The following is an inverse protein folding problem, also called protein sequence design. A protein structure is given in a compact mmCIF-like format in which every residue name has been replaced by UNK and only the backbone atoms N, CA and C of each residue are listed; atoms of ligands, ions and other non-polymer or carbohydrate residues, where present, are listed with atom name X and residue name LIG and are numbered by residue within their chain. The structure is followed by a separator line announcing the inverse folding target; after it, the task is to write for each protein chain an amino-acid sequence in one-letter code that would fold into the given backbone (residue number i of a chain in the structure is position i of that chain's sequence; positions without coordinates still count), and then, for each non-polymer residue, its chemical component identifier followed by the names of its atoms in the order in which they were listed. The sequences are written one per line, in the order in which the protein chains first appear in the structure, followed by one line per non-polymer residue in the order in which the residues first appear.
data_IF_669252400008
#
_entry.id   IF_669252400008
#
_cell.length_a   1.000
_cell.length_b   1.000
_cell.length_c   1.000
_cell.angle_alpha   90.00
_cell.angle_beta   90.00
_cell.angle_gamma   90.00
#
_symmetry.space_group_name_H-M   'P 1'
#
loop_
_entity.id
_entity.type
_entity.pdbx_description
1 polymer ?
#
# COMPACT_ATOMS: atom_id res chain seq x y z
N UNK A 1 -5.58 -98.25 -35.61
CA UNK A 1 -5.95 -97.19 -36.26
C UNK A 1 -5.07 -95.74 -35.80
N UNK A 2 -4.47 -95.16 -36.14
CA UNK A 2 -3.08 -94.41 -36.36
C UNK A 2 -2.80 -93.36 -34.91
N UNK A 3 -1.22 -93.53 -34.91
CA UNK A 3 -0.49 -91.63 -34.81
C UNK A 3 -1.45 -90.51 -34.59
N UNK A 4 -0.68 -89.87 -33.97
CA UNK A 4 -0.16 -88.48 -34.62
C UNK A 4 0.89 -87.72 -33.26
N UNK A 5 1.89 -87.51 -33.14
CA UNK A 5 2.94 -86.15 -32.82
C UNK A 5 2.00 -84.96 -32.92
N UNK A 6 2.21 -84.24 -32.09
CA UNK A 6 2.74 -82.99 -32.25
C UNK A 6 3.38 -81.90 -31.17
N UNK A 7 4.94 -81.82 -31.63
CA UNK A 7 5.74 -80.92 -31.26
C UNK A 7 5.51 -79.44 -31.75
N UNK A 8 6.12 -79.03 -30.56
CA UNK A 8 7.22 -77.95 -31.04
C UNK A 8 6.13 -76.06 -30.84
N UNK A 9 6.83 -75.02 -30.64
CA UNK A 9 6.88 -73.69 -31.15
C UNK A 9 6.39 -72.83 -30.89
N UNK A 10 7.76 -71.86 -30.38
CA UNK A 10 7.17 -70.54 -30.07
C UNK A 10 7.26 -69.53 -31.00
N UNK A 11 6.54 -68.15 -30.66
CA UNK A 11 6.75 -66.65 -31.43
C UNK A 11 5.51 -65.97 -30.74
N UNK A 12 6.27 -65.13 -30.18
CA UNK A 12 6.58 -63.75 -30.68
C UNK A 12 5.41 -62.96 -31.19
N UNK A 13 5.60 -61.68 -30.35
CA UNK A 13 5.16 -60.07 -30.39
C UNK A 13 3.85 -59.82 -31.03
N UNK A 14 3.23 -59.30 -30.29
CA UNK A 14 2.22 -58.09 -30.66
C UNK A 14 2.31 -57.21 -29.59
N UNK A 15 3.59 -56.03 -29.84
CA UNK A 15 3.13 -54.79 -28.98
C UNK A 15 1.68 -54.11 -29.51
N UNK A 16 1.07 -53.96 -28.22
CA UNK A 16 -0.13 -52.87 -28.43
C UNK A 16 -0.25 -52.22 -26.99
N UNK A 17 0.61 -51.21 -26.73
CA UNK A 17 0.22 -50.22 -25.53
C UNK A 17 -1.30 -49.49 -25.59
N UNK A 18 -2.02 -50.12 -24.80
CA UNK A 18 -2.68 -49.85 -24.03
C UNK A 18 -2.47 -48.83 -22.64
N UNK A 19 -1.63 -47.49 -23.12
CA UNK A 19 -1.48 -47.01 -22.04
C UNK A 19 -3.04 -46.03 -21.45
N UNK A 20 -4.02 -47.02 -20.91
CA UNK A 20 -5.03 -46.18 -20.22
C UNK A 20 -4.68 -45.24 -19.22
N UNK A 21 -4.71 -43.49 -19.72
CA UNK A 21 -4.44 -42.64 -18.90
C UNK A 21 -5.49 -42.73 -17.55
N UNK A 22 -4.86 -43.28 -16.17
CA UNK A 22 -6.07 -42.74 -15.49
C UNK A 22 -5.66 -41.35 -14.91
N UNK A 23 -6.32 -40.86 -15.36
CA UNK A 23 -6.71 -39.07 -14.96
C UNK A 23 -7.35 -39.57 -13.99
N UNK A 24 -7.17 -39.04 -12.60
CA UNK A 24 -7.73 -38.69 -11.24
C UNK A 24 -8.46 -37.85 -11.21
N UNK A 25 -9.48 -38.24 -11.28
CA UNK A 25 -10.86 -36.54 -11.64
C UNK A 25 -10.77 -35.52 -10.14
N UNK A 26 -9.99 -35.98 -9.58
CA UNK A 26 -10.01 -35.42 -7.85
C UNK A 26 -9.43 -34.34 -7.73
N UNK A 27 -8.27 -33.97 -8.63
CA UNK A 27 -7.26 -32.92 -8.82
C UNK A 27 -8.11 -31.42 -9.49
N UNK A 28 -8.41 -32.13 -10.38
CA UNK A 28 -9.13 -30.32 -11.15
C UNK A 28 -10.12 -29.72 -10.14
N UNK A 29 -10.62 -31.03 -9.43
CA UNK A 29 -12.36 -30.33 -8.71
C UNK A 29 -11.77 -29.76 -7.44
N UNK A 30 -10.92 -30.42 -6.73
CA UNK A 30 -9.90 -29.63 -5.71
C UNK A 30 -9.21 -28.12 -5.76
N UNK A 31 -8.47 -28.25 -7.35
CA UNK A 31 -8.25 -26.91 -7.54
C UNK A 31 -8.88 -25.66 -7.78
N UNK A 32 -10.04 -25.89 -8.61
CA UNK A 32 -11.33 -25.32 -8.97
C UNK A 32 -12.00 -24.88 -7.08
N UNK A 33 -12.11 -25.53 -6.38
CA UNK A 33 -12.76 -25.34 -5.40
C UNK A 33 -11.45 -24.18 -4.73
N UNK A 34 -10.33 -24.55 -4.09
CA UNK A 34 -9.44 -24.15 -3.43
C UNK A 34 -9.01 -22.50 -4.40
N UNK A 35 -9.22 -22.24 -5.48
CA UNK A 35 -9.46 -20.92 -6.68
C UNK A 35 -10.59 -20.08 -6.12
N UNK A 36 -11.88 -21.33 -6.26
CA UNK A 36 -12.93 -20.08 -6.01
C UNK A 36 -12.72 -19.56 -4.29
N UNK A 37 -12.38 -20.25 -3.33
CA UNK A 37 -12.34 -20.00 -1.89
C UNK A 37 -11.74 -18.99 -1.83
N UNK A 38 -10.35 -19.01 -2.77
CA UNK A 38 -9.78 -17.13 -2.36
C UNK A 38 -10.65 -16.40 -2.86
N UNK A 39 -10.83 -16.23 -4.76
CA UNK A 39 -11.75 -15.20 -4.77
C UNK A 39 -12.57 -14.70 -3.94
N UNK A 40 -13.49 -15.54 -3.34
CA UNK A 40 -14.63 -15.15 -1.73
C UNK A 40 -13.79 -14.76 -1.01
N UNK A 41 -12.80 -15.09 -0.19
CA UNK A 41 -11.71 -14.78 1.04
C UNK A 41 -11.54 -13.11 0.38
N UNK A 42 -10.97 -13.08 -0.64
CA UNK A 42 -10.29 -11.29 -0.93
C UNK A 42 -11.61 -10.66 -0.82
N UNK A 43 -12.67 -10.94 -1.87
CA UNK A 43 -13.89 -10.15 -1.75
C UNK A 43 -14.86 -10.21 -0.09
N UNK A 44 -14.60 -11.08 0.55
CA UNK A 44 -15.13 -10.90 1.94
C UNK A 44 -14.36 -9.56 2.63
N UNK A 45 -12.93 -9.82 2.43
CA UNK A 45 -11.82 -8.79 3.12
C UNK A 45 -12.38 -8.00 3.21
N UNK A 46 -12.25 -7.44 1.82
CA UNK A 46 -12.26 -6.09 1.17
C UNK A 46 -14.19 -5.29 1.52
N UNK A 47 -15.00 -6.19 1.25
CA UNK A 47 -16.62 -5.72 1.93
C UNK A 47 -16.80 -5.07 3.42
N UNK A 48 -15.86 -6.04 4.20
CA UNK A 48 -15.32 -5.62 5.81
C UNK A 48 -14.58 -4.76 5.86
N UNK A 49 -13.73 -4.52 5.10
CA UNK A 49 -12.85 -3.00 5.06
C UNK A 49 -13.66 -1.72 4.65
N UNK A 50 -14.91 -2.28 3.62
CA UNK A 50 -15.01 -0.98 3.32
C UNK A 50 -16.74 -0.83 4.14
N UNK A 51 -17.14 -1.82 5.17
CA UNK A 51 -17.95 -1.70 6.07
C UNK A 51 -17.57 -0.80 7.01
N UNK A 52 -16.06 -0.86 7.80
CA UNK A 52 -15.20 -0.11 8.72
C UNK A 52 -14.79 1.12 8.13
N UNK A 53 -14.92 1.49 6.97
CA UNK A 53 -14.76 2.64 6.09
C UNK A 53 -16.16 4.24 6.74
N UNK A 54 -16.44 4.11 8.18
CA UNK A 54 -17.18 5.35 8.02
C UNK A 54 -16.50 6.84 7.67
N UNK A 55 -17.19 7.18 7.20
CA UNK A 55 -17.17 8.86 6.27
C UNK A 55 -15.61 9.22 7.06
N UNK A 56 -16.10 9.09 8.62
CA UNK A 56 -15.35 10.21 9.10
C UNK A 56 -13.74 8.88 9.73
N UNK A 57 -13.52 7.41 9.21
CA UNK A 57 -12.25 7.04 9.60
C UNK A 57 -11.52 6.29 8.10
N UNK A 58 -11.91 6.77 7.11
CA UNK A 58 -11.72 6.18 5.82
C UNK A 58 -10.59 6.89 5.86
N UNK A 59 -9.26 6.19 5.13
CA UNK A 59 -8.12 6.60 5.40
C UNK A 59 -7.09 7.45 6.87
N UNK A 60 -7.52 6.76 7.97
CA UNK A 60 -6.89 7.02 9.05
C UNK A 60 -5.90 5.76 8.93
N UNK A 61 -4.95 5.88 10.02
CA UNK A 61 -3.49 4.83 10.54
C UNK A 61 -4.10 3.58 10.90
N UNK A 62 -5.55 3.46 11.54
CA UNK A 62 -6.48 2.29 12.02
C UNK A 62 -6.88 2.01 10.80
N UNK A 63 -7.63 2.06 10.07
CA UNK A 63 -8.19 2.09 8.73
C UNK A 63 -7.21 1.31 7.91
N UNK A 64 -6.16 2.16 7.26
CA UNK A 64 -5.35 1.41 6.45
C UNK A 64 -4.28 0.46 7.46
N UNK A 65 -4.43 0.53 8.77
CA UNK A 65 -3.99 -0.61 8.95
C UNK A 65 -4.52 -2.14 8.85
N UNK A 66 -6.11 -1.98 9.09
CA UNK A 66 -7.08 -2.77 8.80
C UNK A 66 -6.71 -3.60 7.16
N UNK A 67 -6.94 -2.22 6.39
CA UNK A 67 -5.93 -2.70 4.38
C UNK A 67 -5.17 -3.45 4.50
N UNK A 68 -3.89 -3.11 5.13
CA UNK A 68 -2.33 -3.91 5.04
C UNK A 68 -2.57 -5.44 6.12
N UNK A 69 -3.62 -5.79 6.94
CA UNK A 69 -3.88 -6.79 7.51
C UNK A 69 -4.79 -7.56 6.57
N UNK A 70 -5.72 -7.24 6.04
CA UNK A 70 -6.31 -7.90 4.90
C UNK A 70 -5.24 -8.09 3.55
N UNK A 71 -4.53 -7.35 2.95
CA UNK A 71 -3.66 -7.61 2.21
C UNK A 71 -2.79 -8.84 2.38
N UNK A 72 -2.16 -8.47 3.62
CA UNK A 72 -1.13 -9.63 4.06
C UNK A 72 -2.23 -11.03 4.66
N UNK A 73 -2.87 -11.08 4.48
CA UNK A 73 -3.84 -12.66 4.28
C UNK A 73 -4.33 -13.12 3.32
N UNK A 74 -4.57 -12.65 2.22
CA UNK A 74 -4.70 -12.53 0.58
C UNK A 74 -3.40 -12.96 -0.15
N UNK A 75 -2.35 -12.13 0.61
CA UNK A 75 -0.76 -12.82 0.08
C UNK A 75 -0.29 -14.01 0.30
N UNK A 76 -0.88 -14.26 1.64
CA UNK A 76 -0.12 -15.81 2.43
C UNK A 76 -1.21 -16.84 2.08
N UNK A 77 -2.42 -16.85 1.32
CA UNK A 77 -3.07 -17.62 0.60
C UNK A 77 -2.72 -18.18 -1.06
N UNK A 78 -2.78 -16.53 -1.35
CA UNK A 78 -1.50 -16.50 -2.61
C UNK A 78 -0.55 -17.35 -2.80
N UNK A 79 0.25 -17.26 -1.55
CA UNK A 79 1.66 -17.92 -1.66
C UNK A 79 1.44 -19.34 -1.17
N UNK A 80 0.41 -19.90 -0.63
CA UNK A 80 -0.02 -20.83 -0.70
C UNK A 80 -0.12 -21.82 -1.71
N UNK A 81 -1.05 -21.30 -3.08
CA UNK A 81 -1.74 -21.42 -4.05
C UNK A 81 -0.91 -21.75 -4.92
N UNK A 82 0.30 -21.07 -5.26
CA UNK A 82 1.65 -21.03 -6.29
C UNK A 82 2.49 -21.44 -5.55
N UNK A 83 2.52 -22.09 -4.01
CA UNK A 83 3.39 -22.79 -3.83
C UNK A 83 2.73 -24.42 -3.55
N UNK A 84 1.56 -24.61 -4.01
CA UNK A 84 0.94 -25.87 -4.68
C UNK A 84 0.78 -26.49 -5.56
N UNK A 85 0.79 -25.47 -6.50
CA UNK A 85 0.98 -25.89 -8.03
C UNK A 85 1.93 -25.26 -8.80
N UNK A 86 3.12 -25.57 -7.98
CA UNK A 86 4.25 -25.63 -8.76
C UNK A 86 4.77 -25.42 -10.37
N UNK A 87 4.54 -26.88 -10.53
CA UNK A 87 4.21 -27.94 -11.56
C UNK A 87 4.12 -26.85 -12.82
N UNK A 88 3.10 -25.94 -12.50
CA UNK A 88 1.82 -25.47 -13.64
C UNK A 88 2.63 -24.15 -13.67
N UNK A 89 3.33 -23.33 -12.73
CA UNK A 89 3.93 -22.27 -13.04
C UNK A 89 5.27 -22.30 -13.88
N UNK A 90 5.64 -23.41 -14.64
CA UNK A 90 7.04 -23.58 -15.39
C UNK A 90 6.14 -23.73 -16.53
N UNK A 91 5.11 -23.74 -17.12
CA UNK A 91 4.42 -24.04 -18.01
C UNK A 91 3.60 -22.65 -18.84
N UNK A 92 4.13 -22.55 -20.39
CA UNK A 92 3.47 -21.60 -20.73
C UNK A 92 1.51 -21.64 -20.94
N UNK A 93 1.21 -20.74 -20.59
CA UNK A 93 1.72 -18.90 -20.34
C UNK A 93 1.88 -18.52 -18.98
N UNK A 94 1.80 -19.57 -17.88
CA UNK A 94 1.67 -19.13 -16.82
C UNK A 94 3.22 -18.70 -15.94
N UNK A 95 4.48 -19.23 -16.91
CA UNK A 95 5.67 -18.88 -16.29
C UNK A 95 6.25 -17.46 -16.45
N UNK A 96 5.23 -16.40 -17.96
CA UNK A 96 5.14 -15.19 -18.37
C UNK A 96 4.48 -14.42 -16.68
N UNK A 97 2.97 -15.03 -16.39
CA UNK A 97 2.69 -14.28 -15.80
C UNK A 97 2.73 -14.06 -14.32
N UNK A 98 3.66 -15.27 -13.91
CA UNK A 98 4.14 -15.02 -12.62
C UNK A 98 5.55 -13.96 -12.74
N UNK A 99 6.53 -14.44 -13.64
CA UNK A 99 7.62 -13.69 -13.33
C UNK A 99 7.17 -12.16 -13.60
N UNK A 100 6.25 -11.61 -14.42
CA UNK A 100 5.47 -10.70 -14.12
C UNK A 100 4.97 -10.03 -13.14
N UNK A 101 4.20 -10.48 -12.26
CA UNK A 101 3.63 -10.54 -11.17
C UNK A 101 5.34 -9.56 -10.29
N UNK A 102 6.33 -11.21 -9.95
CA UNK A 102 7.31 -10.69 -9.32
C UNK A 102 7.56 -9.46 -9.66
N UNK A 103 8.18 -9.15 -11.17
CA UNK A 103 8.34 -7.87 -11.58
C UNK A 103 7.87 -6.57 -10.81
N UNK A 104 6.31 -6.69 -11.22
CA UNK A 104 5.25 -5.87 -10.41
C UNK A 104 5.97 -5.72 -8.60
N UNK A 105 6.18 -7.05 -8.39
CA UNK A 105 6.27 -6.74 -6.73
C UNK A 105 7.65 -5.54 -6.43
N UNK A 106 8.25 -5.96 -7.53
CA UNK A 106 9.51 -5.21 -7.13
C UNK A 106 9.43 -3.82 -7.11
N UNK A 107 8.49 -3.52 -7.46
CA UNK A 107 8.35 -1.64 -7.85
C UNK A 107 7.43 -1.79 -6.44
N UNK A 108 6.51 -2.34 -6.01
CA UNK A 108 5.57 -2.29 -4.70
C UNK A 108 6.55 -2.22 -3.69
N UNK A 109 7.81 -2.78 -3.79
CA UNK A 109 8.89 -2.83 -2.52
C UNK A 109 9.22 -1.11 -2.85
N UNK A 110 9.72 -0.72 -3.55
CA UNK A 110 10.24 0.56 -4.02
C UNK A 110 9.26 1.67 -3.90
N UNK A 111 7.62 1.37 -3.22
CA UNK A 111 6.73 2.20 -3.14
C UNK A 111 6.87 1.97 -1.27
N UNK A 112 6.74 0.69 -0.82
CA UNK A 112 7.09 0.41 0.70
C UNK A 112 8.19 1.59 0.81
N UNK A 113 9.30 1.40 0.76
CA UNK A 113 10.46 2.29 0.61
C UNK A 113 9.84 3.49 0.84
N UNK A 114 9.18 3.95 -0.27
CA UNK A 114 9.39 5.91 0.25
C UNK A 114 8.39 5.88 0.98
N UNK A 115 6.89 5.16 1.36
CA UNK A 115 6.78 4.78 2.81
C UNK A 115 7.00 5.40 4.14
N UNK A 116 7.69 3.88 3.96
CA UNK A 116 8.88 4.27 5.27
C UNK A 116 8.84 5.55 5.10
N UNK A 117 10.05 6.23 3.85
CA UNK A 117 10.60 7.39 4.32
C UNK A 117 9.70 8.48 4.49
N UNK A 118 8.51 8.36 4.07
CA UNK A 118 7.28 9.45 4.19
C UNK A 118 6.77 9.20 5.87
N UNK A 119 6.86 8.18 6.44
CA UNK A 119 6.82 7.74 7.73
C UNK A 119 7.89 8.26 8.39
N UNK A 120 8.81 8.28 8.32
CA UNK A 120 9.83 9.14 8.78
C UNK A 120 9.57 10.66 9.07
N UNK A 121 9.79 10.75 7.83
CA UNK A 121 9.43 12.62 7.85
C UNK A 121 8.50 12.77 8.30
N UNK A 122 6.93 11.92 8.82
CA UNK A 122 5.79 12.57 9.63
C UNK A 122 6.24 12.17 11.28
N UNK A 123 7.33 11.61 11.69
CA UNK A 123 8.08 11.58 12.72
C UNK A 123 8.94 12.61 13.34
N UNK A 124 9.36 13.08 12.01
CA UNK A 124 9.74 14.70 12.06
C UNK A 124 9.07 15.81 12.33
N UNK A 125 8.00 16.05 11.97
CA UNK A 125 7.25 16.46 12.27
C UNK A 125 6.90 16.98 13.24
N UNK A 126 6.49 15.39 13.96
CA UNK A 126 5.90 15.62 15.51
C UNK A 126 6.96 15.99 16.18
N UNK A 127 8.52 15.59 16.11
CA UNK A 127 9.37 16.31 16.75
C UNK A 127 9.35 17.68 16.60
N UNK A 128 8.95 18.42 15.24
CA UNK A 128 9.13 19.87 15.35
C UNK A 128 7.70 20.98 15.86
N UNK A 129 6.25 19.99 16.10
CA UNK A 129 5.60 20.40 16.84
C UNK A 129 5.87 20.03 18.38
N UNK A 130 6.34 19.73 18.78
CA UNK A 130 6.94 19.29 20.54
C UNK A 130 7.73 20.79 20.68
N UNK A 131 8.40 20.47 19.81
CA UNK A 131 9.11 21.94 20.20
C UNK A 131 8.40 23.59 20.01
N UNK A 132 7.68 23.28 19.53
CA UNK A 132 6.30 25.06 19.50
C UNK A 132 5.56 24.47 20.69
N UNK A 133 5.24 23.36 20.86
CA UNK A 133 4.32 22.89 22.04
C UNK A 133 5.12 23.38 23.45
N UNK A 134 6.68 22.93 23.55
CA UNK A 134 7.05 23.15 24.58
C UNK A 134 7.51 24.75 24.94
N UNK A 135 8.03 25.77 23.28
CA UNK A 135 8.32 26.98 23.45
C UNK A 135 6.63 27.75 23.78
N UNK A 136 5.57 27.40 23.85
CA UNK A 136 4.13 28.29 24.20
C UNK A 136 3.78 28.06 25.56
N UNK A 137 4.36 26.69 25.75
CA UNK A 137 4.18 26.31 27.49
C UNK A 137 5.11 26.92 27.95
N UNK A 138 6.24 27.23 28.00
CA UNK A 138 7.63 28.54 28.95
C UNK A 138 6.86 29.45 28.51
N UNK A 139 6.70 30.19 27.66
CA UNK A 139 6.01 31.68 27.41
C UNK A 139 4.38 31.82 28.03
N UNK A 140 4.05 30.82 28.91
CA UNK A 140 3.13 31.02 30.05
C UNK A 140 3.30 30.68 31.55
N UNK A 141 4.39 30.38 31.48
CA UNK A 141 4.81 30.15 33.04
C UNK A 141 5.81 31.30 33.77
N UNK A 142 6.54 32.00 32.78
CA UNK A 142 7.16 33.14 33.43
C UNK A 142 7.08 34.27 32.27
N UNK A 143 7.20 35.25 32.58
CA UNK A 143 7.01 36.79 31.77
C UNK A 143 7.40 37.41 31.03
N UNK A 144 6.00 38.09 30.46
CA UNK A 144 7.09 39.50 30.03
C UNK A 144 6.42 39.91 28.57
N UNK A 145 5.85 40.19 28.38
CA UNK A 145 5.67 41.03 26.73
C UNK A 145 6.51 41.12 26.08
N UNK A 146 7.58 40.95 26.16
CA UNK A 146 8.95 41.29 25.26
C UNK A 146 9.57 39.95 24.25
N UNK A 147 8.87 38.70 24.92
CA UNK A 147 10.14 37.64 24.68
C UNK A 147 9.54 36.44 23.63
N UNK A 148 8.18 36.82 23.20
CA UNK A 148 6.88 36.08 22.28
C UNK A 148 7.45 36.70 20.60
N UNK A 149 8.40 38.01 20.71
CA UNK A 149 8.54 38.65 19.34
C UNK A 149 9.60 37.84 19.25
N UNK A 150 10.74 37.70 20.12
CA UNK A 150 12.43 37.30 19.53
C UNK A 150 12.36 35.84 19.86
N UNK A 151 11.57 35.23 20.26
CA UNK A 151 11.68 33.69 19.63
C UNK A 151 11.32 32.99 18.17
N UNK A 152 10.49 34.25 17.71
CA UNK A 152 9.52 34.04 16.35
C UNK A 152 10.61 34.39 15.58
N UNK A 153 11.18 35.63 15.71
CA UNK A 153 12.67 36.23 15.29
C UNK A 153 13.61 35.30 15.06
N UNK A 154 14.05 34.38 16.23
CA UNK A 154 15.15 33.94 16.19
C UNK A 154 14.81 32.34 15.43
N UNK A 155 14.01 32.01 15.47
CA UNK A 155 14.02 30.96 14.05
C UNK A 155 13.69 31.52 12.59
N UNK A 156 13.62 32.94 12.57
CA UNK A 156 13.31 33.75 11.11
C UNK A 156 15.05 33.66 10.75
N UNK A 157 15.76 33.71 11.79
CA UNK A 157 17.05 34.01 11.63
C UNK A 157 18.53 32.79 11.27
N UNK A 158 17.82 31.92 12.52
CA UNK A 158 18.49 30.61 11.65
C UNK A 158 18.21 29.39 10.75
N UNK A 159 17.29 29.89 10.88
CA UNK A 159 16.54 29.09 8.82
C UNK A 159 17.41 30.04 7.80
N UNK A 160 17.73 31.20 7.87
CA UNK A 160 18.49 32.30 6.65
C UNK A 160 20.21 31.81 6.06
N UNK A 161 20.36 30.80 6.79
CA UNK A 161 21.89 30.34 6.74
C UNK A 161 22.21 29.49 5.75
N UNK A 162 21.11 28.82 5.74
CA UNK A 162 20.96 27.52 4.22
C UNK A 162 20.54 27.95 2.92
N UNK A 163 19.88 29.13 2.74
CA UNK A 163 19.30 29.45 1.72
C UNK A 163 19.63 30.51 0.97
N UNK A 164 20.94 30.15 -0.03
CA UNK A 164 21.23 31.66 -0.86
C UNK A 164 20.69 30.84 -2.21
N UNK A 165 19.35 31.13 -2.54
CA UNK A 165 18.55 31.37 -3.52
C UNK A 165 17.67 32.38 -3.71
N UNK A 166 17.57 33.22 -4.39
CA UNK A 166 17.07 34.69 -4.41
C UNK A 166 15.96 34.08 -5.49
N UNK A 167 14.59 34.26 -4.96
CA UNK A 167 13.58 34.46 -6.00
C UNK A 167 12.53 34.98 -4.89
N UNK A 168 11.95 35.83 -5.63
CA UNK A 168 11.22 37.01 -5.34
C UNK A 168 9.67 36.68 -5.14
N UNK A 169 8.86 36.25 -3.55
CA UNK A 169 7.28 35.85 -3.50
C UNK A 169 7.02 36.17 -2.43
N UNK A 170 6.82 37.19 -1.65
CA UNK A 170 6.19 36.94 -0.47
C UNK A 170 4.76 36.77 0.34
N UNK A 171 4.53 35.90 0.93
CA UNK A 171 3.56 35.64 2.23
C UNK A 171 2.92 34.04 1.90
N UNK A 172 2.80 33.34 3.28
CA UNK A 172 2.13 32.01 3.27
C UNK A 172 3.79 30.92 3.14
N UNK A 173 4.83 30.97 3.94
CA UNK A 173 6.37 30.16 3.74
C UNK A 173 6.88 28.99 4.74
N UNK A 174 5.96 29.58 6.06
CA UNK A 174 7.00 29.03 7.25
C UNK A 174 6.73 27.17 7.33
N UNK A 175 5.79 26.45 6.59
CA UNK A 175 5.60 25.10 6.50
C UNK A 175 6.27 24.62 5.30
N UNK A 176 6.78 25.96 4.17
CA UNK A 176 7.03 25.15 2.67
C UNK A 176 8.69 24.55 2.74
N UNK A 177 8.85 24.40 3.57
CA UNK A 177 10.85 24.26 3.93
C UNK A 177 11.16 22.69 3.96
N UNK A 178 9.76 21.86 4.57
CA UNK A 178 10.14 20.48 4.46
C UNK A 178 9.84 19.94 2.89
N UNK A 179 10.42 20.04 2.07
CA UNK A 179 10.69 19.59 0.75
C UNK A 179 10.66 18.06 0.62
N UNK A 180 9.38 17.34 0.13
CA UNK A 180 8.93 16.31 -0.34
C UNK A 180 9.80 15.58 -1.16
N UNK A 181 11.38 15.89 -1.36
CA UNK A 181 12.18 15.52 -2.27
C UNK A 181 12.66 14.23 -2.14
N UNK A 182 12.13 12.97 -2.09
CA UNK A 182 12.98 11.59 -2.66
C UNK A 182 14.07 12.18 -3.81
N UNK A 183 15.07 11.38 -4.00
CA UNK A 183 15.69 11.40 -4.95
C UNK A 183 15.31 11.78 -5.98
N UNK A 184 15.55 12.68 -6.89
CA UNK A 184 14.92 13.65 -8.26
C UNK A 184 14.65 12.75 -9.30
N UNK A 185 15.18 11.40 -9.13
CA UNK A 185 14.44 10.41 -10.51
C UNK A 185 13.22 9.18 -9.86
N UNK A 186 12.74 9.32 -8.77
CA UNK A 186 11.73 8.54 -8.32
C UNK A 186 10.51 9.16 -8.16
N UNK A 187 8.99 8.41 -8.93
CA UNK A 187 8.11 8.96 -8.50
C UNK A 187 6.95 7.92 -8.42
N UNK A 188 6.33 8.55 -7.32
CA UNK A 188 4.88 7.49 -6.57
C UNK A 188 4.11 7.46 -8.30
N UNK A 189 4.00 7.92 -8.91
CA UNK A 189 2.84 7.56 -10.41
C UNK A 189 3.30 7.08 -11.28
N UNK A 190 4.64 7.22 -11.22
CA UNK A 190 5.21 6.20 -12.59
C UNK A 190 5.59 4.42 -11.76
N UNK A 191 6.03 4.68 -10.18
CA UNK A 191 5.61 3.62 -9.87
C UNK A 191 4.97 2.21 -9.57
N UNK A 192 3.43 3.55 -9.66
CA UNK A 192 2.14 2.80 -9.78
C UNK A 192 1.72 2.57 -11.43
N UNK A 193 1.86 3.32 -12.31
CA UNK A 193 1.76 2.80 -13.85
C UNK A 193 2.59 1.62 -13.80
N UNK A 194 4.05 1.56 -13.92
CA UNK A 194 4.66 0.71 -13.30
C UNK A 194 4.32 -0.91 -12.82
N UNK A 195 2.99 -1.07 -12.06
CA UNK A 195 2.73 -2.00 -11.63
C UNK A 195 1.37 -2.11 -12.05
N UNK A 196 0.73 -1.09 -12.83
CA UNK A 196 -0.71 -1.56 -13.38
C UNK A 196 -0.63 -1.35 -15.05
N UNK A 197 0.75 -1.18 -15.01
CA UNK A 197 0.86 -1.55 -16.58
C UNK A 197 0.28 -2.71 -17.34
N UNK A 198 0.07 -2.74 -18.54
CA UNK A 198 -0.38 -3.96 -18.97
C UNK A 198 -0.82 -5.20 -17.90
N UNK A 199 -1.70 -4.29 -16.93
CA UNK A 199 -2.46 -5.72 -16.12
C UNK A 199 -4.25 -5.46 -16.88
N UNK A 200 -4.20 -6.20 -17.84
CA UNK A 200 -5.31 -6.82 -18.35
C UNK A 200 -6.04 -7.97 -17.26
N UNK A 201 -7.32 -8.26 -17.74
CA UNK A 201 -8.10 -9.27 -17.17
C UNK A 201 -7.95 -10.54 -17.95
N UNK A 202 -7.07 -11.22 -17.19
CA UNK A 202 -7.03 -13.03 -18.48
C UNK A 202 -7.72 -13.46 -19.29
N UNK A 203 -7.95 -13.74 -20.55
CA UNK A 203 -8.63 -14.30 -21.73
C UNK A 203 -9.48 -15.87 -21.27
N UNK A 204 -10.69 -15.89 -21.59
CA UNK A 204 -10.96 -17.35 -21.31
C UNK A 204 -10.01 -18.22 -21.84
N UNK A 205 -9.41 -18.50 -22.88
CA UNK A 205 -8.23 -19.35 -23.52
C UNK A 205 -6.88 -19.19 -22.78
N UNK A 206 -6.91 -18.28 -22.11
CA UNK A 206 -5.59 -18.27 -21.11
C UNK A 206 -5.86 -19.00 -19.65
N UNK A 207 -7.35 -18.84 -19.21
CA UNK A 207 -8.23 -19.44 -18.08
C UNK A 207 -7.68 -20.66 -17.83
N UNK A 208 -8.42 -21.00 -19.53
CA UNK A 208 -8.60 -22.51 -19.39
C UNK A 208 -6.81 -23.30 -19.34
N UNK A 209 -6.09 -22.38 -20.08
CA UNK A 209 -5.17 -23.03 -20.58
C UNK A 209 -3.69 -23.29 -19.28
N UNK A 210 -4.10 -22.52 -17.67
CA UNK A 210 -3.70 -22.71 -16.64
C UNK A 210 -4.52 -23.02 -15.50
N UNK A 211 -5.57 -23.74 -15.61
CA UNK A 211 -6.84 -23.98 -14.97
C UNK A 211 -7.09 -23.35 -13.70
N UNK A 212 -6.84 -21.83 -13.88
CA UNK A 212 -7.78 -20.88 -13.45
C UNK A 212 -7.02 -20.16 -12.98
N UNK A 213 -5.46 -20.66 -12.41
CA UNK A 213 -3.98 -19.79 -12.28
C UNK A 213 -3.82 -18.56 -12.58
N UNK A 214 -4.16 -18.31 -13.65
CA UNK A 214 -4.03 -16.86 -14.28
C UNK A 214 -4.68 -15.69 -13.98
N UNK A 215 -6.21 -16.27 -13.12
CA UNK A 215 -6.98 -15.70 -12.30
C UNK A 215 -5.98 -14.90 -11.23
N UNK A 216 -5.80 -15.88 -10.30
CA UNK A 216 -5.54 -16.01 -8.98
C UNK A 216 -4.17 -14.71 -9.03
N UNK A 217 -3.51 -14.94 -9.93
CA UNK A 217 -2.37 -13.99 -10.34
C UNK A 217 -2.73 -12.86 -10.80
N UNK A 218 -3.43 -12.48 -11.06
CA UNK A 218 -4.70 -11.34 -11.88
C UNK A 218 -5.54 -10.63 -10.65
N UNK A 219 -5.70 -11.26 -9.85
CA UNK A 219 -7.20 -10.81 -8.74
C UNK A 219 -5.57 -10.40 -7.61
N UNK A 220 -4.65 -11.04 -7.22
CA UNK A 220 -3.59 -10.84 -6.15
C UNK A 220 -2.75 -9.39 -6.66
N UNK A 221 -2.27 -9.12 -8.17
CA UNK A 221 -1.87 -8.68 -8.58
C UNK A 221 -2.68 -7.12 -8.23
N UNK A 222 -3.67 -7.25 -8.96
CA UNK A 222 -4.91 -6.38 -8.71
C UNK A 222 -5.08 -5.80 -7.21
N UNK A 223 -5.23 -6.38 -6.27
CA UNK A 223 -4.76 -6.14 -4.59
C UNK A 223 -4.12 -5.14 -5.09
N UNK A 224 -2.32 -5.94 -4.77
CA UNK A 224 -1.23 -5.23 -4.64
C UNK A 224 -1.24 -4.02 -5.04
N UNK A 225 -1.61 -3.63 -6.02
CA UNK A 225 -1.43 -2.04 -6.76
C UNK A 225 -2.63 -1.60 -6.62
N UNK A 226 -3.96 -1.91 -5.76
CA UNK A 226 -4.39 -1.41 -4.67
C UNK A 226 -4.21 -1.07 -3.94
N UNK A 227 -3.64 -1.35 -2.90
CA UNK A 227 -3.20 -1.69 -1.98
C UNK A 227 -1.63 -0.49 -1.69
N UNK A 228 -0.74 -0.53 -3.25
CA UNK A 228 0.05 0.12 -3.31
C UNK A 228 -0.43 1.96 -3.27
N UNK A 229 -1.48 1.71 -4.09
CA UNK A 229 -2.07 2.87 -4.63
C UNK A 229 -2.88 3.86 -3.16
N UNK A 230 -3.51 3.20 -2.37
CA UNK A 230 -3.53 3.96 -1.15
C UNK A 230 -2.85 4.13 -0.04
N UNK A 231 -1.81 3.25 0.02
CA UNK A 231 -0.55 3.73 0.56
C UNK A 231 0.35 5.34 0.08
N UNK A 232 0.42 5.44 -0.75
CA UNK A 232 0.93 6.50 -1.87
C UNK A 232 -0.26 7.59 -1.76
N UNK A 233 -1.33 7.38 -1.55
CA UNK A 233 -2.52 8.17 -1.72
C UNK A 233 -2.85 9.12 -0.07
N UNK A 234 -2.55 8.26 0.92
CA UNK A 234 -2.61 8.65 2.24
C UNK A 234 -0.95 8.99 2.89
N UNK A 235 0.25 8.83 2.51
CA UNK A 235 1.31 9.13 2.74
C UNK A 235 2.08 10.16 1.94
N UNK A 236 2.90 10.79 2.70
CA UNK A 236 3.38 12.17 1.57
C UNK A 236 4.41 11.18 0.72
N UNK A 237 4.90 11.76 -0.58
CA UNK A 237 5.57 11.07 -1.62
C UNK A 237 5.16 11.70 -2.57
N UNK A 238 7.18 11.97 -3.42
CA UNK A 238 7.32 12.61 -4.22
C UNK A 238 6.33 12.14 -5.36
N UNK A 239 5.84 13.20 -6.26
CA UNK A 239 5.09 12.85 -7.76
C UNK A 239 3.84 11.74 -7.32
N UNK A 240 2.78 11.76 -6.05
CA UNK A 240 1.91 10.87 -6.03
C UNK A 240 0.96 10.13 -7.23
N UNK A 241 0.72 11.44 -8.04
CA UNK A 241 0.05 11.26 -8.99
C UNK A 241 -1.41 10.37 -9.31
N UNK A 242 -2.67 10.41 -8.73
CA UNK A 242 -3.70 9.56 -8.15
C UNK A 242 -4.50 8.89 -9.61
N UNK A 243 -3.61 9.62 -10.46
CA UNK A 243 -4.46 9.02 -12.05
C UNK A 243 -4.02 7.53 -12.38
N UNK A 244 -4.16 6.74 -11.34
CA UNK A 244 -4.76 5.23 -12.06
C UNK A 244 -5.71 5.12 -12.02
N UNK A 245 -5.91 4.45 -13.42
CA UNK A 245 -7.51 4.07 -13.60
C UNK A 245 -7.73 2.38 -13.54
N UNK A 246 -8.23 2.42 -12.57
CA UNK A 246 -9.04 1.54 -12.03
C UNK A 246 -10.26 0.85 -12.84
N UNK A 247 -10.34 -0.10 -13.43
CA UNK A 247 -11.17 -0.81 -14.07
C UNK A 247 -11.14 -2.19 -14.05
N UNK A 248 -12.06 -2.75 -12.90
CA UNK A 248 -12.26 -4.22 -12.48
C UNK A 248 -13.79 -4.64 -13.28
N UNK A 249 -13.42 -6.21 -14.52
CA UNK A 249 -14.70 -6.72 -14.71
C UNK A 249 -15.50 -6.63 -13.37
N UNK A 250 -17.07 -6.42 -13.71
CA UNK A 250 -18.04 -6.57 -12.11
C UNK A 250 -18.45 -8.37 -12.06
N UNK A 251 -17.91 -8.82 -12.53
CA UNK A 251 -17.98 -10.92 -12.36
C UNK A 251 -16.93 -11.53 -11.30
N UNK A 252 -15.85 -10.50 -11.11
CA UNK A 252 -14.97 -10.78 -10.08
C UNK A 252 -15.86 -10.16 -8.77
N UNK A 253 -16.15 -11.25 -7.98
CA UNK A 253 -16.51 -10.98 -6.44
C UNK A 253 -16.48 -9.56 -5.56
N UNK A 254 -14.51 -9.59 -5.82
CA UNK A 254 -13.78 -8.29 -4.96
C UNK A 254 -13.88 -7.39 -5.56
N UNK A 255 -14.62 -7.17 -7.20
CA UNK A 255 -14.11 -5.99 -7.83
C UNK A 255 -15.31 -4.80 -7.36
N UNK A 256 -16.13 -5.51 -6.60
CA UNK A 256 -17.40 -4.12 -6.49
C UNK A 256 -17.15 -3.84 -5.55
N UNK A 257 -16.94 -4.01 -3.85
CA UNK A 257 -15.89 -3.42 -3.30
C UNK A 257 -15.22 -2.80 -3.75
N UNK A 258 -13.81 -3.27 -3.68
CA UNK A 258 -12.55 -2.42 -4.10
C UNK A 258 -13.03 -0.91 -5.08
N UNK A 259 -13.71 -1.28 -6.16
CA UNK A 259 -13.95 0.00 -6.67
C UNK A 259 -14.85 0.68 -6.04
N UNK A 260 -15.62 0.41 -4.93
CA UNK A 260 -16.26 0.99 -4.35
C UNK A 260 -15.20 2.34 -3.38
N UNK A 261 -14.52 1.51 -2.72
CA UNK A 261 -13.09 2.15 -2.13
C UNK A 261 -12.63 3.32 -2.89
N UNK A 262 -12.12 2.71 -3.99
CA UNK A 262 -11.80 3.61 -4.84
C UNK A 262 -12.01 4.67 -5.23
N UNK A 263 -13.46 4.72 -5.08
CA UNK A 263 -14.37 5.69 -5.62
C UNK A 263 -14.27 6.96 -4.16
N UNK A 264 -14.61 6.30 -2.99
CA UNK A 264 -14.53 7.32 -1.85
C UNK A 264 -13.51 7.68 -1.72
N UNK A 265 -12.21 6.94 -1.53
CA UNK A 265 -11.03 7.65 -1.74
C UNK A 265 -10.49 8.91 -2.78
N UNK A 266 -10.97 8.88 -4.09
CA UNK A 266 -11.12 9.63 -5.23
C UNK A 266 -12.06 10.87 -4.72
N UNK A 267 -13.03 10.66 -4.34
CA UNK A 267 -13.82 11.41 -3.54
C UNK A 267 -12.91 12.42 -2.47
N UNK A 268 -12.51 12.05 -1.27
CA UNK A 268 -12.12 12.39 -0.62
C UNK A 268 -11.05 13.28 -1.05
N UNK A 269 -9.97 12.78 -2.25
CA UNK A 269 -8.94 13.42 -2.92
C UNK A 269 -9.22 14.65 -3.53
N UNK A 270 -10.43 14.78 -4.48
CA UNK A 270 -11.40 15.91 -4.98
C UNK A 270 -11.72 16.86 -3.84
N UNK A 271 -11.74 16.55 -2.41
CA UNK A 271 -12.12 17.56 -1.92
C UNK A 271 -10.83 18.07 -0.59
N UNK A 272 -9.61 17.26 -0.93
CA UNK A 272 -8.42 17.62 -0.34
C UNK A 272 -7.38 18.79 -1.22
N UNK A 273 -7.86 18.44 -2.93
CA UNK A 273 -6.97 19.18 -3.62
C UNK A 273 -6.89 20.67 -3.54
N UNK A 274 -8.26 21.39 -3.25
CA UNK A 274 -8.34 22.31 -3.36
C UNK A 274 -7.36 23.81 -2.29
N UNK A 275 -7.10 22.75 -1.46
CA UNK A 275 -6.45 22.92 0.09
C UNK A 275 -4.65 22.82 -0.06
N UNK A 276 -4.15 22.10 -1.13
CA UNK A 276 -2.92 21.70 -1.34
C UNK A 276 -2.62 20.91 -0.11
N UNK A 277 -3.30 20.18 0.14
CA UNK A 277 -2.66 19.04 1.47
C UNK A 277 -1.86 17.78 1.09
N UNK A 278 -0.96 17.65 2.19
CA UNK A 278 0.69 16.67 1.88
C UNK A 278 0.24 15.15 1.78
N UNK A 279 -0.99 14.66 1.45
CA UNK A 279 -1.45 13.75 1.90
C UNK A 279 -3.21 13.29 2.22
N UNK A 280 -3.38 12.03 2.20
CA UNK A 280 -5.10 11.64 2.50
C UNK A 280 -5.08 11.36 3.66
N UNK A 281 -3.86 11.26 4.44
CA UNK A 281 -3.75 10.39 5.82
C UNK A 281 -5.05 11.25 6.80
N UNK A 282 -5.98 10.93 7.80
CA UNK A 282 -6.65 12.02 8.24
C UNK A 282 -6.21 12.67 9.82
N UNK A 283 -4.90 11.68 10.21
CA UNK A 283 -3.86 12.22 11.09
C UNK A 283 -3.76 13.90 10.99
N UNK A 284 -2.32 13.41 9.49
CA UNK A 284 -1.46 14.47 8.96
C UNK A 284 -2.86 15.84 8.74
N UNK A 285 -4.08 15.64 8.58
CA UNK A 285 -4.96 16.85 8.02
C UNK A 285 -5.34 17.32 9.34
N UNK A 286 -5.23 16.55 10.25
CA UNK A 286 -6.02 17.13 11.73
C UNK A 286 -4.70 17.75 12.21
N UNK A 287 -3.97 17.14 12.36
CA UNK A 287 -2.68 17.81 12.87
C UNK A 287 -2.23 19.20 11.62
N UNK A 288 -2.36 19.61 10.45
CA UNK A 288 -2.46 20.64 9.64
C UNK A 288 -3.06 21.91 9.93
N UNK A 289 -4.34 21.01 9.98
CA UNK A 289 -5.68 22.34 10.54
C UNK A 289 -5.27 22.81 12.23
N UNK A 290 -4.82 21.79 13.26
CA UNK A 290 -4.94 22.93 14.34
C UNK A 290 -3.27 23.36 14.15
N UNK A 291 -2.04 23.18 13.67
CA UNK A 291 -1.00 24.05 13.21
C UNK A 291 -1.58 25.30 12.93
N UNK A 292 -2.27 25.05 11.83
CA UNK A 292 -2.73 26.24 10.84
C UNK A 292 -3.50 27.57 11.60
N UNK A 293 -4.65 26.95 12.03
CA UNK A 293 -5.31 27.35 13.20
C UNK A 293 -4.59 28.47 14.69
N UNK A 294 -3.33 27.59 15.17
CA UNK A 294 -2.59 28.29 16.37
C UNK A 294 -1.92 29.01 15.18
N UNK A 295 -1.14 28.89 14.03
CA UNK A 295 -0.53 30.20 13.99
C UNK A 295 -1.61 31.40 13.30
N UNK A 296 -2.74 31.29 12.82
CA UNK A 296 -3.29 32.54 12.73
C UNK A 296 -3.83 33.07 13.93
N UNK A 297 -3.69 32.46 15.35
CA UNK A 297 -4.31 33.01 16.57
C UNK A 297 -2.63 33.95 17.30
N UNK A 298 -1.68 33.31 16.65
CA UNK A 298 -0.01 33.76 17.10
C UNK A 298 0.06 35.01 16.25
N UNK A 299 -0.49 34.76 14.63
CA UNK A 299 -0.16 35.95 13.66
C UNK A 299 -1.36 37.14 13.62
N UNK A 300 -2.07 37.28 14.37
CA UNK A 300 -3.15 37.99 14.46
C UNK A 300 -2.54 39.60 14.73
N UNK A 301 -2.91 40.70 14.74
CA UNK A 301 -2.18 41.83 15.11
C UNK A 301 -2.78 42.23 16.45
N UNK A 302 -3.67 41.79 16.89
CA UNK A 302 -5.00 42.12 17.94
C UNK A 302 -4.11 41.19 18.92
N UNK A 303 -2.91 40.39 18.98
CA UNK A 303 -2.15 39.46 20.46
C UNK A 303 -2.02 40.48 21.38
N UNK A 304 -3.15 40.69 21.89
CA UNK A 304 -3.43 41.82 23.21
C UNK A 304 -3.70 40.01 24.18
N UNK A 305 -2.82 39.72 25.57
CA UNK A 305 -3.09 38.76 26.52
C UNK A 305 -4.27 39.30 27.07
N UNK A 306 -5.50 38.50 26.81
CA UNK A 306 -6.88 39.18 26.95
C UNK A 306 -7.44 38.07 27.24
N UNK A 307 -7.85 37.53 28.86
CA UNK A 307 -7.58 36.36 29.37
C UNK A 307 -8.19 35.44 28.02
N UNK A 308 -9.69 35.69 27.40
CA UNK A 308 -10.58 35.10 26.65
C UNK A 308 -9.04 34.49 24.91
N UNK A 309 -8.34 35.57 24.76
CA UNK A 309 -7.22 34.66 23.54
C UNK A 309 -6.72 34.16 24.30
N UNK A 310 -5.83 34.07 25.73
CA UNK A 310 -5.39 33.21 26.80
C UNK A 310 -5.75 31.70 26.39
N UNK A 311 -7.25 31.94 26.86
CA UNK A 311 -7.73 30.28 26.72
C UNK A 311 -8.05 29.80 25.25
N UNK A 312 -8.35 30.66 24.42
CA UNK A 312 -8.66 30.10 23.49
C UNK A 312 -7.50 29.59 22.62
N UNK A 313 -6.05 30.14 22.61
CA UNK A 313 -4.72 29.63 22.62
C UNK A 313 -4.35 28.01 23.31
N UNK A 314 -4.46 27.79 24.55
CA UNK A 314 -4.79 26.71 25.30
C UNK A 314 -4.94 26.12 25.09
N UNK A 315 -6.29 26.10 25.18
CA UNK A 315 -7.74 24.94 24.29
C UNK A 315 -6.83 24.32 22.69
N UNK A 316 -6.18 25.21 22.05
CA UNK A 316 -5.92 24.77 20.74
C UNK A 316 -4.54 24.12 21.09
N UNK A 317 -3.60 24.28 21.78
CA UNK A 317 -2.12 23.82 22.30
C UNK A 317 -2.80 22.33 22.77
N UNK A 318 -4.18 22.27 23.62
CA UNK A 318 -4.21 20.84 24.31
C UNK A 318 -4.28 19.89 22.79
N UNK A 319 -5.43 20.58 22.51
CA UNK A 319 -6.19 20.07 21.02
C UNK A 319 -5.00 18.89 20.48
N UNK A 320 -3.61 20.42 19.87
CA UNK A 320 -2.45 19.97 19.16
C UNK A 320 -1.83 18.82 19.86
N UNK A 321 -1.83 18.49 21.20
CA UNK A 321 -1.28 17.26 21.80
C UNK A 321 -2.15 16.26 21.55
N UNK A 322 -3.35 16.06 22.14
CA UNK A 322 -3.45 15.06 21.78
C UNK A 322 -3.56 14.87 20.31
N UNK A 323 -4.19 15.44 19.32
CA UNK A 323 -3.53 14.80 17.78
C UNK A 323 -1.84 14.05 17.47
N UNK A 324 -1.27 15.05 18.39
CA UNK A 324 -0.15 14.37 18.12
C UNK A 324 0.04 13.01 19.08
N UNK A 325 -0.06 12.81 19.91
CA UNK A 325 -0.18 11.85 20.45
C UNK A 325 -0.69 10.65 19.92
N UNK A 326 -2.28 11.02 19.98
CA UNK A 326 -2.79 9.81 19.27
C UNK A 326 -1.93 9.28 17.63
N UNK A 327 -1.52 10.38 17.29
CA UNK A 327 -1.02 10.34 15.29
C UNK A 327 0.72 9.34 15.83
N UNK A 328 1.18 9.70 17.12
CA UNK A 328 2.67 9.12 17.59
C UNK A 328 2.12 7.20 17.72
N UNK A 329 0.91 7.20 18.76
CA UNK A 329 0.45 5.70 18.98
C UNK A 329 0.31 5.10 18.17
N UNK A 330 -0.55 5.36 16.79
CA UNK A 330 -0.51 5.01 15.50
C UNK A 330 0.59 4.79 14.50
N UNK A 331 1.60 5.54 14.26
CA UNK A 331 2.49 5.28 13.53
C UNK A 331 3.36 4.16 13.86
N UNK A 332 3.89 3.77 14.93
CA UNK A 332 4.79 2.45 15.04
C UNK A 332 4.22 1.54 14.59
N UNK A 333 2.91 1.55 15.39
CA UNK A 333 2.28 0.16 14.48
C UNK A 333 2.27 0.38 13.26
N UNK A 334 1.66 1.23 12.57
CA UNK A 334 1.29 1.26 11.15
C UNK A 334 3.31 1.24 10.29
N UNK A 335 4.02 1.91 10.77
CA UNK A 335 5.51 1.62 9.96
C UNK A 335 5.40 -0.43 10.43
N UNK A 336 5.66 -0.88 11.71
CA UNK A 336 5.39 -2.16 11.66
C UNK A 336 4.99 -2.89 10.55
N UNK A 337 3.62 -2.67 10.40
CA UNK A 337 2.69 -3.67 8.87
C UNK A 337 3.55 -3.25 8.10
N UNK A 338 3.63 -1.83 7.16
CA UNK A 338 4.64 -1.86 6.25
C UNK A 338 5.85 -2.05 6.06
N UNK A 339 6.12 -2.56 7.16
CA UNK A 339 7.78 -3.61 6.96
C UNK A 339 7.27 -5.31 6.73
N UNK A 340 6.02 -5.59 7.17
CA UNK A 340 5.92 -6.91 7.38
C UNK A 340 5.46 -6.79 5.95
N UNK A 341 4.39 -6.00 5.23
CA UNK A 341 4.32 -5.96 3.53
C UNK A 341 5.72 -6.40 2.64
N UNK A 342 6.68 -5.52 3.32
CA UNK A 342 7.63 -5.59 2.58
C UNK A 342 8.28 -6.92 2.69
N UNK A 343 8.44 -7.85 3.87
CA UNK A 343 8.92 -8.58 4.11
C UNK A 343 8.03 -9.70 3.74
N UNK A 344 6.95 -9.97 3.85
CA UNK A 344 6.06 -11.22 3.10
C UNK A 344 5.93 -11.07 1.55
N UNK A 345 6.67 -9.90 0.96
CA UNK A 345 6.36 -9.68 -0.61
C UNK A 345 7.98 -10.22 -1.23
N UNK A 346 9.18 -9.60 0.23
CA UNK A 346 10.21 -10.45 -0.30
C UNK A 346 10.69 -11.60 -0.14
N UNK A 347 9.61 -12.22 0.43
CA UNK A 347 9.76 -13.84 0.84
C UNK A 347 9.38 -14.74 0.23
N UNK A 348 7.78 -14.22 -0.21
CA UNK A 348 7.20 -15.59 -1.44
C UNK A 348 7.70 -15.31 -2.82
N UNK A 349 8.43 -14.14 -3.09
CA UNK A 349 9.48 -13.65 -4.33
C UNK A 349 10.43 -15.26 -4.35
N UNK A 350 10.96 -15.16 -3.40
CA UNK A 350 12.42 -15.36 -3.12
C UNK A 350 12.05 -17.43 -2.96
N UNK A 351 10.65 -17.52 -2.46
CA UNK A 351 10.55 -19.00 -2.08
C UNK A 351 10.23 -19.46 -3.22
N UNK A 352 9.38 -18.82 -4.10
CA UNK A 352 9.03 -19.13 -5.80
C UNK A 352 9.98 -19.22 -6.65
N UNK A 353 11.16 -18.21 -6.54
CA UNK A 353 12.27 -18.15 -7.37
C UNK A 353 13.36 -19.67 -7.18
N UNK A 354 13.57 -19.57 -5.57
CA UNK A 354 14.21 -20.52 -5.43
C UNK A 354 13.59 -22.04 -5.71
N UNK A 355 12.27 -22.33 -5.66
CA UNK A 355 12.06 -23.27 -6.03
C UNK A 355 11.85 -23.59 -7.86
N UNK A 356 11.81 -22.52 -8.49
CA UNK A 356 11.91 -22.45 -10.08
C UNK A 356 13.06 -22.61 -10.71
N UNK A 357 14.05 -22.45 -9.66
CA UNK A 357 15.24 -22.72 -10.15
C UNK A 357 15.54 -24.11 -9.75
N UNK A 358 15.27 -24.64 -8.46
CA UNK A 358 15.25 -26.04 -8.43
C UNK A 358 14.44 -27.02 -9.19
N UNK A 359 13.66 -26.76 -9.73
CA UNK A 359 12.94 -27.34 -11.15
C UNK A 359 13.95 -27.32 -12.38
N UNK A 360 14.24 -26.23 -12.61
CA UNK A 360 15.21 -26.46 -13.82
C UNK A 360 16.37 -26.94 -14.05
N UNK A 361 16.93 -27.14 -12.58
CA UNK A 361 18.26 -27.96 -12.45
C UNK A 361 17.99 -29.41 -12.41
N UNK A 362 16.44 -30.04 -12.41
CA UNK A 362 16.17 -31.30 -12.66
C UNK A 362 15.47 -31.77 -13.40
N UNK A 363 15.18 -30.86 -15.01
CA UNK A 363 15.39 -31.27 -16.34
C UNK A 363 16.38 -31.62 -16.87
#
# INVERSE_FOLDING_TARGET
MPETDLSFGRSLLSLRRDQVHLMDPTEPMSMEVELDSFQRQVAEKFIDLNASANDDELLSLEWIGKLLDSFLCCQEEFRVIIFNHKSQLLKQPMDRLIEDYFERSVKALDVCNAIRDGIELIGQWQKLIEIVLCALDASHGQLGEGEIHHSSNSLAQRNRSFTRNKDNNQHTGYLRSLSWSVSRSWSAAKQLQGIGNNLATPRASDVMATNGLALTVYTMTSILLFVMWVLVAAIPCQDRGLQVHFYFPRHFQWAVPVMSLHDKIMDESKKRDKKKACGLLKEINLMEKNTRMLSELIDSDNFSLTDDNALEVKERVEELMQVRESMKEGLDPFERKVRDVFHRIVRSRTEALDSLGKVHDQE
#
